data_IF_335982388737
#
_entry.id   IF_335982388737
#
_cell.length_a   1.000
_cell.length_b   1.000
_cell.length_c   1.000
_cell.angle_alpha   90.00
_cell.angle_beta   90.00
_cell.angle_gamma   90.00
#
_symmetry.space_group_name_H-M   'P 1'
#
loop_
_entity.id
_entity.type
_entity.pdbx_description
1 polymer ?
#
# COMPACT_ATOMS: atom_id res chain seq x y z
N UNK A 1 17.54 1.64 23.44
CA UNK A 1 17.35 1.21 22.46
C UNK A 1 17.19 2.05 21.65
N UNK A 2 18.36 1.43 20.12
CA UNK A 2 18.19 1.52 18.77
C UNK A 2 16.51 1.90 17.69
N UNK A 3 17.21 2.64 17.10
CA UNK A 3 15.83 3.09 16.29
C UNK A 3 15.22 1.80 15.42
N UNK A 4 16.06 0.67 15.45
CA UNK A 4 15.74 -0.68 14.34
C UNK A 4 15.61 -1.36 15.58
N UNK A 5 15.45 -1.47 16.73
CA UNK A 5 15.56 -2.74 18.23
C UNK A 5 14.26 -3.10 17.84
N UNK A 6 12.59 -2.44 17.78
CA UNK A 6 12.11 -3.08 16.83
C UNK A 6 11.15 -3.13 15.40
N UNK A 7 11.94 -2.95 14.60
CA UNK A 7 11.41 -2.89 13.44
C UNK A 7 11.77 -4.85 12.97
N UNK A 8 10.48 -5.71 12.78
CA UNK A 8 11.00 -6.80 12.08
C UNK A 8 10.18 -6.71 10.64
N UNK A 9 10.57 -8.04 10.47
CA UNK A 9 9.96 -8.25 8.85
C UNK A 9 8.18 -8.61 9.03
N UNK A 10 7.62 -8.92 9.99
CA UNK A 10 6.64 -9.80 10.34
C UNK A 10 5.43 -7.85 10.97
N UNK A 11 6.38 -7.03 11.48
CA UNK A 11 5.71 -5.82 11.68
C UNK A 11 5.46 -4.65 10.90
N UNK A 12 6.37 -4.67 9.80
CA UNK A 12 6.20 -3.85 8.61
C UNK A 12 5.71 -4.37 7.44
N UNK A 13 6.04 -5.53 6.46
CA UNK A 13 4.88 -6.14 5.83
C UNK A 13 3.58 -6.75 5.83
N UNK A 14 3.09 -6.12 5.24
CA UNK A 14 1.15 -6.18 5.43
C UNK A 14 0.72 -6.68 4.28
N UNK A 15 0.06 -8.03 4.37
CA UNK A 15 -1.17 -8.53 3.15
C UNK A 15 -1.50 -7.61 2.80
N UNK A 16 -1.86 -7.91 1.14
CA UNK A 16 -3.03 -7.15 0.99
C UNK A 16 -4.28 -7.77 0.67
N UNK A 17 -5.58 -6.63 1.00
CA UNK A 17 -6.80 -6.90 1.63
C UNK A 17 -7.33 -7.47 0.28
N UNK A 18 -8.63 -7.95 0.43
CA UNK A 18 -9.89 -8.18 -0.67
C UNK A 18 -9.71 -7.07 -1.34
N UNK A 19 -9.98 -7.30 -3.09
CA UNK A 19 -10.73 -6.29 -3.65
C UNK A 19 -11.00 -5.34 -3.62
N UNK A 20 -11.90 -5.32 -3.08
CA UNK A 20 -12.98 -4.44 -2.36
C UNK A 20 -12.38 -3.51 -1.46
N UNK A 21 -11.96 -4.17 -0.83
CA UNK A 21 -11.23 -3.02 0.52
C UNK A 21 -9.79 -2.30 0.21
N UNK A 22 -8.94 -2.73 -1.16
CA UNK A 22 -7.98 -2.00 -1.95
C UNK A 22 -9.22 -0.73 -2.58
N UNK A 23 -9.92 -0.92 -3.50
CA UNK A 23 -11.04 -0.27 -3.76
C UNK A 23 -11.15 1.03 -2.89
N UNK A 24 -12.11 0.70 -2.06
CA UNK A 24 -12.87 1.28 -0.87
C UNK A 24 -11.45 2.74 0.01
N UNK A 25 -10.68 2.05 0.05
CA UNK A 25 -9.57 2.87 0.62
C UNK A 25 -8.66 4.06 -0.46
N UNK A 26 -8.77 3.63 -2.01
CA UNK A 26 -8.43 3.94 -2.88
C UNK A 26 -9.50 5.52 -2.90
N UNK A 27 -10.85 5.14 -2.63
CA UNK A 27 -11.66 6.01 -2.92
C UNK A 27 -11.81 6.97 -1.71
N UNK A 28 -11.67 6.66 -0.61
CA UNK A 28 -11.68 7.07 0.70
C UNK A 28 -10.43 8.20 0.89
N UNK A 29 -9.12 7.92 0.19
CA UNK A 29 -8.23 8.47 0.20
C UNK A 29 -8.30 9.85 -1.24
N UNK A 30 -9.06 9.41 -1.99
CA UNK A 30 -9.57 10.65 -2.86
C UNK A 30 -8.70 10.35 -4.56
N UNK A 31 -8.14 9.04 -4.31
CA UNK A 31 -7.32 8.98 -4.99
C UNK A 31 -8.00 8.42 -6.54
N UNK A 32 -7.33 8.19 -7.37
CA UNK A 32 -7.20 7.71 -8.71
C UNK A 32 -6.79 6.79 -8.90
N UNK A 33 -6.99 5.46 -9.65
CA UNK A 33 -6.39 4.49 -9.84
C UNK A 33 -4.66 4.66 -10.29
N UNK A 34 -4.40 6.06 -11.01
CA UNK A 34 -3.29 5.68 -11.67
C UNK A 34 -2.67 6.74 -10.51
N UNK A 35 -2.97 6.88 -9.52
CA UNK A 35 -2.32 7.92 -8.15
C UNK A 35 -1.71 7.16 -7.35
N UNK A 36 -2.82 6.26 -6.73
CA UNK A 36 -2.82 4.73 -6.40
C UNK A 36 -0.90 3.55 -6.67
N UNK A 37 -1.22 3.56 -8.31
CA UNK A 37 -0.71 2.72 -8.95
C UNK A 37 0.80 3.37 -8.43
N UNK A 38 1.07 4.84 -8.42
CA UNK A 38 2.21 5.45 -8.55
C UNK A 38 2.32 5.50 -6.99
N UNK A 39 1.94 5.54 -5.91
CA UNK A 39 2.09 5.70 -4.77
C UNK A 39 2.36 4.07 -4.51
N UNK A 40 2.07 3.24 -5.16
CA UNK A 40 2.59 1.82 -4.72
C UNK A 40 3.76 1.64 -5.25
N UNK A 41 4.71 2.32 -6.33
CA UNK A 41 5.47 1.51 -6.84
C UNK A 41 5.65 1.39 -7.97
N UNK A 42 4.78 1.52 -8.62
CA UNK A 42 3.76 0.65 -9.86
C UNK A 42 3.99 1.85 -11.35
N UNK A 43 4.63 1.44 -12.51
CA UNK A 43 5.09 1.54 -13.17
C UNK A 43 3.06 1.81 -14.14
N UNK A 44 3.09 0.24 -14.51
CA UNK A 44 1.65 0.27 -15.64
C UNK A 44 0.54 0.62 -14.29
N UNK A 45 -0.31 1.54 -14.69
CA UNK A 45 -1.28 2.41 -13.88
C UNK A 45 -2.48 1.69 -14.01
N UNK A 46 -2.85 0.79 -14.88
CA UNK A 46 -3.74 -0.21 -15.30
C UNK A 46 -3.96 -1.62 -14.38
N UNK A 47 -2.49 -1.24 -13.71
CA UNK A 47 -2.17 -2.81 -12.74
C UNK A 47 -3.16 -2.29 -11.15
N UNK A 48 -3.14 -1.09 -10.58
CA UNK A 48 -4.44 -1.29 -10.00
C UNK A 48 -5.71 -1.40 -9.90
N UNK A 49 -6.19 -0.89 -11.13
CA UNK A 49 -7.52 -1.45 -11.53
C UNK A 49 -7.55 -3.27 -11.81
N UNK A 50 -6.53 -3.91 -11.90
CA UNK A 50 -7.17 -5.43 -12.25
C UNK A 50 -6.33 -6.17 -10.47
N UNK A 51 -6.11 -4.95 -9.48
CA UNK A 51 -6.13 -5.68 -8.17
C UNK A 51 -7.87 -4.99 -7.66
N UNK A 52 -7.86 -4.14 -7.72
CA UNK A 52 -9.60 -3.93 -7.19
C UNK A 52 -10.58 -4.76 -8.28
N UNK A 53 -10.68 -5.33 -9.39
CA UNK A 53 -11.24 -6.18 -9.78
C UNK A 53 -10.76 -7.65 -9.80
N UNK A 54 -9.88 -8.11 -8.83
CA UNK A 54 -9.06 -9.62 -8.17
C UNK A 54 -8.69 -10.68 -9.22
N UNK A 55 -8.69 -9.68 -10.46
CA UNK A 55 -7.89 -10.11 -11.70
C UNK A 55 -6.10 -10.50 -11.32
N UNK A 56 -5.56 -9.61 -10.47
CA UNK A 56 -4.40 -9.99 -9.51
C UNK A 56 -4.47 -9.44 -8.09
N UNK A 57 -3.51 -9.92 -7.50
CA UNK A 57 -2.94 -9.14 -6.13
C UNK A 57 -2.11 -8.53 -5.92
N UNK A 58 -1.58 -7.59 -4.73
CA UNK A 58 -0.51 -6.87 -5.11
C UNK A 58 -0.11 -7.73 -3.65
N UNK A 59 1.31 -7.82 -4.20
CA UNK A 59 2.09 -8.85 -3.26
C UNK A 59 2.25 -7.71 -1.99
N UNK A 60 3.02 -8.50 -1.05
CA UNK A 60 3.29 -8.07 0.18
C UNK A 60 4.11 -6.38 0.43
N UNK A 61 4.54 -6.57 -0.81
CA UNK A 61 5.64 -5.28 -0.21
C UNK A 61 5.24 -4.10 -1.50
N UNK A 62 4.50 -4.44 -2.39
CA UNK A 62 3.51 -3.11 -3.16
C UNK A 62 2.60 -2.68 -2.06
N UNK A 63 2.04 -3.46 -1.13
CA UNK A 63 0.91 -3.04 -0.46
C UNK A 63 1.45 -2.24 0.68
N UNK A 64 2.07 -2.53 1.16
CA UNK A 64 3.09 -1.93 2.28
C UNK A 64 3.49 -0.49 1.74
N UNK A 65 4.09 -0.64 0.71
CA UNK A 65 4.79 0.62 -0.30
C UNK A 65 3.27 1.55 -0.21
N UNK A 66 2.73 1.64 -0.38
CA UNK A 66 0.95 2.19 -0.75
C UNK A 66 0.56 2.47 0.38
N UNK A 67 0.92 1.59 1.72
CA UNK A 67 0.13 2.00 3.43
C UNK A 67 1.35 2.77 3.72
N UNK A 68 2.29 2.63 3.01
CA UNK A 68 3.33 4.16 3.83
C UNK A 68 3.23 5.17 3.39
N UNK A 69 3.21 5.02 1.57
CA UNK A 69 3.13 6.19 1.02
C UNK A 69 1.78 7.09 1.04
N UNK A 70 0.43 6.77 1.52
CA UNK A 70 -0.37 7.61 1.98
C UNK A 70 -0.91 7.30 3.62
N UNK A 71 0.11 7.03 4.50
CA UNK A 71 0.11 7.36 6.11
C UNK A 71 -1.04 5.86 6.75
N UNK A 72 -1.39 5.26 5.95
CA UNK A 72 -1.98 4.01 6.45
C UNK A 72 -1.48 2.66 6.78
N UNK A 73 -0.01 2.89 6.73
CA UNK A 73 0.89 1.64 7.79
C UNK A 73 0.48 1.97 9.45
N UNK A 74 -0.33 0.51 9.55
CA UNK A 74 -0.40 0.19 11.20
C UNK A 74 0.61 0.42 12.29
N UNK A 75 1.88 0.49 11.88
CA UNK A 75 2.76 0.82 12.91
C UNK A 75 3.66 1.65 12.32
N UNK A 76 3.88 2.43 11.46
CA UNK A 76 4.55 2.76 10.48
C UNK A 76 4.10 4.53 9.79
N UNK A 77 5.29 5.03 10.03
CA UNK A 77 5.11 6.82 9.23
C UNK A 77 6.34 6.97 8.49
N UNK A 78 6.03 7.70 7.27
CA UNK A 78 7.01 8.20 6.69
C UNK A 78 6.98 9.57 7.67
N UNK A 79 8.38 9.59 7.86
CA UNK A 79 8.56 11.14 8.25
C UNK A 79 9.22 12.16 6.94
N UNK A 80 8.70 13.29 7.04
CA UNK A 80 9.22 14.36 5.91
C UNK A 80 10.58 14.40 6.70
N UNK A 81 11.84 14.83 5.48
CA UNK A 81 12.73 15.57 5.33
C UNK A 81 12.55 16.79 5.90
#
# INVERSE_FOLDING_TARGET
>A
MGKFDNMTFENLIIEAPEPEHIKDLRLDLGLTAAQAAKLAGITDGSLWTKYENGNRQPNKQTWTVFLLATGQHPNFKLESK
#
